data_IF_786727909847
#
_entry.id   IF_786727909847
#
_cell.length_a   1.000
_cell.length_b   1.000
_cell.length_c   1.000
_cell.angle_alpha   90.00
_cell.angle_beta   90.00
_cell.angle_gamma   90.00
#
_symmetry.space_group_name_H-M   'P 1'
#
loop_
_entity.id
_entity.type
_entity.pdbx_description
1 polymer ?
#
# COMPACT_ATOMS: atom_id res chain seq x y z
N UNK A 1 5.90 12.55 -0.83
CA UNK A 1 6.48 11.03 -0.52
C UNK A 1 6.54 10.47 -2.41
N UNK A 2 7.60 9.70 -2.37
CA UNK A 2 8.28 9.44 -3.68
C UNK A 2 7.33 8.45 -4.49
N UNK A 3 5.98 7.33 -3.70
CA UNK A 3 5.64 6.68 -3.87
C UNK A 3 3.98 6.87 -3.63
N UNK A 4 3.13 8.23 -3.58
CA UNK A 4 1.97 8.02 -3.13
C UNK A 4 1.20 7.81 -4.50
N UNK A 5 1.00 6.64 -4.92
CA UNK A 5 0.18 5.87 -5.69
C UNK A 5 -1.00 6.25 -5.09
N UNK A 6 -2.35 6.14 -6.42
CA UNK A 6 -3.83 6.85 -6.04
C UNK A 6 -4.45 5.16 -4.68
N UNK A 7 -3.53 4.16 -5.34
CA UNK A 7 -3.89 2.85 -4.74
C UNK A 7 -3.81 2.47 -3.14
N UNK A 8 -3.16 3.81 -2.36
CA UNK A 8 -2.57 3.74 -0.89
C UNK A 8 -3.81 4.49 -0.69
N UNK A 9 -5.04 4.07 -0.62
CA UNK A 9 -6.35 4.58 0.66
C UNK A 9 -6.28 3.67 1.77
N UNK A 10 -6.80 4.47 2.70
CA UNK A 10 -6.79 3.80 3.91
C UNK A 10 -5.64 4.12 5.02
N UNK A 11 -5.50 2.94 5.82
CA UNK A 11 -4.20 3.00 6.70
C UNK A 11 -2.87 2.11 5.50
N UNK A 12 -1.94 2.46 5.36
CA UNK A 12 -1.28 1.62 4.56
C UNK A 12 -0.62 0.70 6.16
N UNK A 13 -0.29 -0.86 5.68
CA UNK A 13 0.47 -1.93 6.65
C UNK A 13 2.16 -1.99 5.90
N UNK A 14 3.14 -1.84 6.77
CA UNK A 14 4.09 -2.31 6.51
C UNK A 14 4.88 -3.88 7.45
N UNK A 15 5.06 -4.89 6.96
CA UNK A 15 5.45 -5.53 7.57
C UNK A 15 6.91 -5.59 8.04
N UNK A 16 7.57 -5.84 9.49
CA UNK A 16 8.47 -5.53 9.99
C UNK A 16 8.59 -6.85 10.56
N UNK A 17 10.28 -6.63 11.16
CA UNK A 17 10.35 -8.14 11.86
C UNK A 17 9.96 -8.16 13.31
N UNK A 18 9.89 -6.90 13.63
CA UNK A 18 8.36 -6.75 15.22
C UNK A 18 6.62 -6.90 14.89
N UNK A 19 6.34 -7.74 13.48
CA UNK A 19 5.19 -7.82 12.97
C UNK A 19 4.61 -6.72 12.24
N UNK A 20 3.58 -6.48 11.70
CA UNK A 20 2.80 -5.35 10.60
C UNK A 20 2.75 -4.28 11.83
N UNK A 21 3.11 -3.31 11.28
CA UNK A 21 3.01 -1.61 11.82
C UNK A 21 2.51 -0.82 10.91
N UNK A 22 1.43 -0.28 11.45
CA UNK A 22 0.64 1.33 10.33
C UNK A 22 1.51 2.10 9.62
N UNK A 23 2.06 2.56 8.87
CA UNK A 23 3.15 3.28 8.28
C UNK A 23 2.95 4.42 8.87
N UNK A 24 1.86 5.03 9.13
CA UNK A 24 1.24 6.54 9.11
C UNK A 24 1.68 7.13 10.19
N UNK A 25 1.72 6.29 11.66
CA UNK A 25 2.55 6.42 12.73
C UNK A 25 3.50 5.36 13.75
N UNK A 26 3.41 4.33 12.98
CA UNK A 26 4.89 3.39 13.33
C UNK A 26 4.32 2.45 14.36
N UNK A 27 2.54 2.90 14.92
CA UNK A 27 2.45 1.82 15.85
C UNK A 27 1.84 0.36 15.09
N UNK A 28 1.92 -0.52 16.14
CA UNK A 28 1.80 -2.17 15.58
C UNK A 28 -0.08 -2.18 15.01
N UNK A 29 -0.26 -3.31 14.28
CA UNK A 29 -1.39 -3.79 13.51
C UNK A 29 -1.76 -4.89 14.54
N UNK A 30 -2.08 -4.33 15.71
CA UNK A 30 -2.67 -5.03 16.83
C UNK A 30 -3.96 -5.21 17.44
N UNK A 31 -4.63 -6.62 17.71
CA UNK A 31 -6.53 -6.64 17.54
C UNK A 31 -6.67 -5.51 19.01
N UNK A 32 -5.89 -5.04 19.91
CA UNK A 32 -6.21 -5.23 21.01
C UNK A 32 -6.53 -3.65 21.36
N UNK A 33 -5.85 -2.83 20.30
CA UNK A 33 -5.72 -1.47 19.88
C UNK A 33 -6.71 -0.62 18.22
N UNK A 34 -7.99 -1.16 18.35
CA UNK A 34 -8.45 -0.87 17.22
C UNK A 34 -8.22 0.75 16.68
N UNK A 35 -7.89 0.88 15.83
CA UNK A 35 -7.89 2.11 14.82
C UNK A 35 -9.35 2.19 13.63
N UNK A 36 -9.54 3.83 14.13
CA UNK A 36 -10.33 4.11 12.93
C UNK A 36 -9.91 4.07 11.74
N UNK A 37 -10.64 3.21 10.79
CA UNK A 37 -9.81 3.87 8.83
C UNK A 37 -9.82 4.86 8.78
N UNK A 38 -8.52 5.52 8.21
CA UNK A 38 -8.29 7.09 7.90
C UNK A 38 -9.59 7.33 6.59
N UNK A 39 -9.73 6.59 6.04
CA UNK A 39 -11.19 6.59 4.96
C UNK A 39 -12.26 6.75 5.15
N UNK A 40 -12.96 5.34 5.79
CA UNK A 40 -14.19 5.44 6.09
C UNK A 40 -14.40 5.52 7.35
N UNK A 41 -13.78 6.12 8.67
CA UNK A 41 -13.54 6.14 9.95
C UNK A 41 -14.55 5.17 10.62
N UNK A 42 -14.52 3.44 10.38
CA UNK A 42 -15.26 2.31 10.84
C UNK A 42 -14.34 2.23 11.53
N UNK A 43 -14.54 1.48 12.87
CA UNK A 43 -13.88 1.15 14.23
C UNK A 43 -13.57 -0.39 13.87
N UNK A 44 -12.64 -1.12 14.01
CA UNK A 44 -12.61 -2.02 14.10
C UNK A 44 -12.98 -2.70 15.32
N UNK A 45 -13.28 -3.82 15.74
CA UNK A 45 -13.59 -4.41 17.04
C UNK A 45 -12.69 -5.13 17.84
N UNK A 46 -12.53 -5.34 18.84
CA UNK A 46 -11.68 -5.79 19.73
C UNK A 46 -10.88 -7.20 19.52
N UNK A 47 -10.18 -7.81 19.05
CA UNK A 47 -9.68 -8.96 19.14
C UNK A 47 -9.91 -8.91 17.63
N UNK A 48 -9.84 -7.93 16.70
CA UNK A 48 -9.90 -8.40 15.02
C UNK A 48 -8.79 -7.39 14.80
N UNK A 49 -7.92 -8.01 13.53
CA UNK A 49 -7.44 -7.67 13.03
C UNK A 49 -8.45 -6.76 11.94
N UNK A 50 -8.15 -5.16 11.52
CA UNK A 50 -8.94 -4.42 10.67
C UNK A 50 -10.06 -5.39 9.71
N UNK A 51 -11.43 -5.67 10.33
CA UNK A 51 -12.25 -6.23 9.50
C UNK A 51 -12.46 -5.68 7.93
N UNK A 52 -12.32 -4.94 7.51
CA UNK A 52 -11.99 -4.74 6.13
C UNK A 52 -10.92 -5.37 5.36
N UNK A 53 -10.19 -5.79 5.61
CA UNK A 53 -9.18 -6.96 4.85
C UNK A 53 -7.63 -7.25 4.87
N UNK A 54 -7.04 -7.07 6.56
CA UNK A 54 -5.87 -7.11 6.80
C UNK A 54 -5.78 -8.67 6.57
N UNK A 55 -6.32 -9.50 6.26
CA UNK A 55 -6.24 -11.24 6.37
C UNK A 55 -6.32 -11.29 5.16
N UNK A 56 -6.10 -10.92 4.11
CA UNK A 56 -6.68 -11.70 2.88
C UNK A 56 -5.20 -12.50 2.34
N UNK A 57 -5.30 -13.69 1.85
CA UNK A 57 -3.89 -14.33 1.24
C UNK A 57 -3.63 -13.65 -0.07
N UNK A 58 -1.85 -13.73 0.19
CA UNK A 58 -1.53 -13.21 -0.84
C UNK A 58 -1.37 -11.50 -1.09
N UNK A 59 -1.73 -10.85 -0.19
CA UNK A 59 -2.15 -9.22 -0.10
C UNK A 59 -0.79 -9.02 0.30
N UNK A 60 -0.77 -7.72 0.21
CA UNK A 60 0.44 -6.65 0.84
C UNK A 60 -0.50 -5.47 1.34
N UNK A 61 -1.37 -4.87 1.08
CA UNK A 61 -2.27 -4.32 1.39
C UNK A 61 -3.55 -4.02 1.03
N UNK A 62 -4.61 -3.44 1.39
CA UNK A 62 -6.08 -3.69 0.93
C UNK A 62 -6.89 -2.67 1.56
N UNK A 63 -7.49 -2.28 1.13
CA UNK A 63 -8.63 -0.98 1.76
C UNK A 63 -10.15 -1.41 0.79
N UNK A 64 -11.32 -1.53 1.65
CA UNK A 64 -12.36 -1.90 1.41
C UNK A 64 -13.45 -0.82 0.92
N UNK A 65 -12.72 0.49 0.93
CA UNK A 65 -13.67 1.47 0.20
C UNK A 65 -14.85 1.81 1.05
N UNK A 66 -14.82 1.36 2.25
CA UNK A 66 -16.38 1.41 2.55
C UNK A 66 -17.17 2.48 2.52
N UNK A 67 -18.49 2.13 2.31
CA UNK A 67 -19.70 3.64 2.10
C UNK A 67 -19.32 4.49 1.10
N UNK A 68 -18.66 4.90 0.41
CA UNK A 68 -17.44 5.28 -0.79
C UNK A 68 -17.42 4.64 -1.81
N UNK A 69 -17.97 5.10 -2.79
CA UNK A 69 -18.37 4.54 -4.60
C UNK A 69 -16.49 5.02 -5.02
N UNK A 70 -16.16 6.24 -4.63
CA UNK A 70 -14.85 6.72 -5.67
C UNK A 70 -13.86 7.18 -4.25
N UNK A 71 -12.68 6.72 -4.71
CA UNK A 71 -12.16 7.65 -3.42
C UNK A 71 -11.51 9.02 -4.15
N UNK A 72 -11.65 9.78 -3.18
CA UNK A 72 -11.46 11.48 -2.79
C UNK A 72 -9.72 11.94 -3.51
N UNK A 73 -9.05 11.13 -3.58
CA UNK A 73 -8.02 11.28 -4.09
C UNK A 73 -8.30 11.44 -5.71
N UNK A 74 -8.48 10.78 -6.18
CA UNK A 74 -7.96 10.14 -7.82
C UNK A 74 -9.45 10.30 -8.54
N UNK A 75 -10.51 10.05 -7.80
CA UNK A 75 -11.94 9.47 -8.21
C UNK A 75 -12.17 8.16 -8.68
N UNK A 76 -10.93 7.19 -9.06
CA UNK A 76 -11.55 6.20 -9.17
C UNK A 76 -12.09 5.37 -7.81
N UNK A 77 -12.18 3.93 -8.27
CA UNK A 77 -12.82 3.31 -7.52
C UNK A 77 -12.21 3.15 -5.80
N UNK A 78 -13.40 3.09 -5.34
CA UNK A 78 -12.43 3.28 -3.17
C UNK A 78 -11.95 2.06 -3.03
N UNK A 79 -12.22 1.01 -3.14
CA UNK A 79 -12.20 -0.31 -2.72
C UNK A 79 -10.68 -0.83 -3.84
N UNK A 80 -9.66 -1.07 -2.90
CA UNK A 80 -8.58 -1.73 -3.74
C UNK A 80 -8.15 -3.46 -2.84
N UNK A 81 -7.54 -3.76 -3.57
CA UNK A 81 -6.75 -4.94 -3.42
C UNK A 81 -5.32 -4.89 -3.75
N UNK A 82 -4.09 -4.71 -3.21
CA UNK A 82 -2.30 -4.82 -3.09
C UNK A 82 -2.15 -6.14 -3.07
N UNK A 83 -1.95 -6.78 -4.16
CA UNK A 83 -0.96 -7.99 -4.13
C UNK A 83 0.42 -8.25 -3.86
N UNK A 84 0.57 -9.37 -3.12
CA UNK A 84 2.57 -9.51 -2.79
C UNK A 84 3.08 -9.39 -4.32
N UNK A 85 2.23 -9.29 -5.50
CA UNK A 85 3.18 -9.78 -6.52
C UNK A 85 3.43 -8.34 -7.71
N UNK A 86 2.81 -7.46 -6.59
CA UNK A 86 2.24 -5.66 -7.27
C UNK A 86 1.22 -5.51 -8.13
N UNK A 87 0.61 -6.56 -8.64
CA UNK A 87 -0.48 -6.00 -9.00
C UNK A 87 -1.51 -5.43 -7.76
N UNK A 88 -2.47 -5.04 -8.49
CA UNK A 88 -3.78 -4.20 -7.83
C UNK A 88 -4.98 -4.32 -8.68
N UNK A 89 -6.14 -4.46 -7.59
CA UNK A 89 -7.47 -4.55 -8.22
C UNK A 89 -8.31 -3.36 -7.58
N UNK A 90 -9.56 -2.39 -7.91
CA UNK A 90 -10.07 -2.29 -7.62
C UNK A 90 -11.68 -2.69 -7.38
N UNK A 91 -12.27 -1.83 -6.56
CA UNK A 91 -14.02 -2.10 -6.15
C UNK A 91 -14.62 -1.40 -5.71
N UNK A 92 -15.80 -0.82 -5.84
CA UNK A 92 -16.69 -0.09 -5.50
C UNK A 92 -16.70 -0.40 -3.74
N UNK A 93 -16.63 1.14 -2.87
CA UNK A 93 -16.69 0.41 -1.73
C UNK A 93 -17.86 0.08 -0.79
N UNK A 94 -19.04 -0.53 -2.24
CA UNK A 94 -20.61 -0.77 -1.32
C UNK A 94 -20.52 -2.49 -1.58
N UNK A 95 -19.21 -2.94 -2.03
CA UNK A 95 -18.94 -4.41 -1.89
C UNK A 95 -18.57 -5.26 -1.17
N UNK A 96 -19.16 -5.83 -0.72
CA UNK A 96 -19.19 -6.97 0.87
C UNK A 96 -17.84 -7.95 0.60
N UNK A 97 -17.57 -7.98 1.71
CA UNK A 97 -16.00 -9.03 2.29
C UNK A 97 -16.09 -9.89 1.64
N UNK A 98 -17.03 -10.94 1.44
CA UNK A 98 -17.28 -12.04 1.00
C UNK A 98 -16.77 -11.94 -0.53
N UNK A 99 -17.48 -11.26 -1.29
CA UNK A 99 -17.03 -10.70 -2.76
C UNK A 99 -15.42 -10.51 -2.77
N UNK A 100 -15.20 -9.26 -2.25
CA UNK A 100 -13.68 -9.13 -1.85
C UNK A 100 -12.82 -10.97 -1.65
N UNK A 101 -13.50 -11.33 -1.06
CA UNK A 101 -12.06 -12.82 -0.84
C UNK A 101 -12.20 -13.60 -1.72
N UNK A 102 -13.30 -14.01 -2.66
CA UNK A 102 -13.66 -14.49 -3.74
C UNK A 102 -12.75 -13.71 -5.14
N UNK A 103 -12.81 -12.49 -4.93
CA UNK A 103 -11.89 -12.04 -5.99
C UNK A 103 -10.57 -12.33 -5.78
N UNK A 104 -9.77 -11.95 -5.11
CA UNK A 104 -8.77 -12.38 -4.07
C UNK A 104 -8.53 -13.96 -4.21
N UNK A 105 -8.92 -14.80 -4.38
CA UNK A 105 -8.65 -16.25 -4.57
C UNK A 105 -8.84 -16.40 -5.79
N UNK A 106 -9.58 -15.44 -6.94
CA UNK A 106 -9.58 -15.39 -8.49
C UNK A 106 -8.06 -15.07 -8.84
N UNK A 107 -7.11 -13.88 -7.97
CA UNK A 107 -6.21 -13.05 -8.65
C UNK A 107 -5.43 -14.11 -8.25
N UNK A 108 -5.00 -14.31 -7.16
CA UNK A 108 -3.87 -15.44 -6.54
C UNK A 108 -4.09 -16.73 -7.79
N UNK A 109 -5.38 -17.11 -8.25
CA UNK A 109 -4.81 -18.03 -9.11
C UNK A 109 -4.65 -17.97 -10.54
N UNK A 110 -4.83 -16.59 -10.99
CA UNK A 110 -4.75 -15.82 -11.68
C UNK A 110 -5.23 -15.99 -12.62
N UNK A 111 -6.90 -16.12 -12.65
CA UNK A 111 -8.01 -15.97 -12.68
C UNK A 111 -8.65 -14.30 -12.92
N UNK A 112 -9.72 -14.38 -14.39
CA UNK A 112 -10.54 -13.69 -14.31
C UNK A 112 -11.36 -12.79 -13.01
N UNK A 113 -11.25 -11.59 -12.92
CA UNK A 113 -12.14 -11.15 -11.86
C UNK A 113 -13.30 -11.29 -12.00
N UNK A 114 -14.43 -11.11 -10.69
CA UNK A 114 -15.55 -10.97 -11.07
C UNK A 114 -16.35 -9.64 -11.47
N UNK A 115 -17.37 -8.97 -12.29
CA UNK A 115 -17.95 -8.35 -12.49
C UNK A 115 -17.87 -7.07 -11.22
N UNK A 116 -17.60 -6.03 -12.09
CA UNK A 116 -17.56 -5.09 -10.65
C UNK A 116 -16.17 -4.52 -10.15
N UNK A 117 -14.95 -5.76 -10.53
CA UNK A 117 -13.71 -5.39 -10.10
C UNK A 117 -13.17 -4.99 -10.98
N UNK A 118 -11.80 -4.69 -10.84
CA UNK A 118 -10.94 -3.91 -12.40
C UNK A 118 -9.69 -3.80 -11.68
N UNK A 119 -8.34 -4.62 -12.44
CA UNK A 119 -7.20 -4.55 -12.38
C UNK A 119 -6.76 -3.11 -12.45
N UNK A 120 -6.36 -2.28 -11.81
CA UNK A 120 -5.44 -1.14 -12.00
C UNK A 120 -4.46 -1.52 -12.95
N UNK A 121 -3.95 -0.71 -14.54
CA UNK A 121 -3.40 -0.22 -15.15
C UNK A 121 -2.10 -0.52 -15.03
N UNK A 122 -2.00 0.68 -13.81
CA UNK A 122 -0.59 0.98 -13.14
C UNK A 122 -0.43 -0.28 -12.26
N UNK A 123 0.89 -0.65 -11.75
CA UNK A 123 1.39 -1.46 -10.93
C UNK A 123 2.10 -0.97 -10.26
N UNK A 124 2.14 -1.47 -8.88
CA UNK A 124 2.80 -0.84 -7.76
C UNK A 124 4.14 -0.57 -7.99
N UNK A 125 4.93 0.02 -7.12
CA UNK A 125 6.23 -0.19 -7.55
C UNK A 125 7.50 -0.89 -7.34
N UNK A 126 6.51 -2.50 -6.36
CA UNK A 126 7.50 -3.24 -6.58
C UNK A 126 7.04 -4.19 -7.58
N UNK A 127 6.16 -4.14 -8.27
CA UNK A 127 6.33 -5.29 -9.58
C UNK A 127 7.58 -5.43 -10.18
N UNK A 128 7.50 -6.53 -10.11
CA UNK A 128 8.72 -7.79 -10.91
C UNK A 128 9.99 -7.52 -9.70
N UNK A 129 10.05 -7.12 -8.82
CA UNK A 129 10.94 -6.68 -8.02
C UNK A 129 10.95 -7.93 -6.89
N UNK A 130 11.95 -8.78 -6.36
CA UNK A 130 12.49 -9.39 -5.85
C UNK A 130 12.14 -8.99 -4.34
N UNK A 131 12.22 -9.87 -3.14
CA UNK A 131 11.70 -9.49 -1.83
C UNK A 131 13.26 -8.48 -1.26
N UNK A 132 14.39 -8.60 -1.66
CA UNK A 132 15.71 -8.41 -1.82
C UNK A 132 15.55 -6.63 -2.01
N UNK A 133 15.45 -6.74 -3.40
CA UNK A 133 14.72 -5.62 -3.76
C UNK A 133 14.15 -4.86 -3.53
N UNK A 134 13.05 -5.13 -2.52
CA UNK A 134 12.08 -4.31 -2.14
C UNK A 134 12.37 -3.88 -0.73
N UNK A 135 13.48 -4.81 -0.11
CA UNK A 135 14.29 -4.24 1.08
C UNK A 135 14.98 -3.17 1.51
N UNK A 136 15.97 -3.54 -0.28
CA UNK A 136 16.77 -2.23 -0.64
C UNK A 136 16.10 -0.78 -0.82
N UNK A 137 15.41 -0.85 -1.91
CA UNK A 137 14.09 0.44 -1.89
C UNK A 137 13.81 0.92 -0.81
N UNK A 138 13.20 -0.06 -0.16
CA UNK A 138 12.11 0.31 1.51
C UNK A 138 13.54 0.81 2.41
N UNK A 139 14.41 0.49 2.50
CA UNK A 139 16.20 1.00 3.27
C UNK A 139 16.00 2.42 2.62
N UNK A 140 16.57 2.27 1.22
CA UNK A 140 17.17 3.32 1.18
C UNK A 140 16.49 4.59 0.84
N UNK A 141 14.76 4.85 0.85
CA UNK A 141 14.27 5.74 0.80
C UNK A 141 13.78 6.14 2.22
N UNK A 142 13.99 5.48 3.21
CA UNK A 142 14.07 5.70 4.19
C UNK A 142 15.28 7.00 4.82
N UNK A 143 16.37 6.32 4.36
CA UNK A 143 17.57 6.94 4.47
C UNK A 143 17.39 8.05 3.72
N UNK A 144 17.00 8.31 2.97
CA UNK A 144 17.21 9.29 1.72
C UNK A 144 15.69 10.34 2.78
N UNK A 145 14.93 10.58 3.63
CA UNK A 145 14.05 10.73 3.90
C UNK A 145 14.86 11.22 4.95
N UNK A 146 15.18 10.79 5.98
CA UNK A 146 16.11 10.85 6.93
C UNK A 146 17.25 11.66 7.05
N UNK A 147 18.16 11.89 5.84
CA UNK A 147 18.35 12.39 5.15
C UNK A 147 18.17 14.19 5.16
N UNK A 148 17.39 14.15 4.52
CA UNK A 148 16.21 15.40 3.76
C UNK A 148 16.29 16.21 4.97
N UNK A 149 15.72 15.49 6.10
CA UNK A 149 14.63 15.91 7.32
C UNK A 149 16.22 16.76 8.20
N UNK A 150 17.10 15.70 8.31
CA UNK A 150 18.61 16.57 8.93
C UNK A 150 19.16 17.95 8.02
N UNK A 151 19.40 17.65 7.11
CA UNK A 151 19.48 18.83 5.98
C UNK A 151 19.00 20.00 6.21
N UNK A 152 17.34 19.65 6.53
CA UNK A 152 16.35 21.17 6.68
C UNK A 152 16.65 21.60 7.96
N UNK A 153 16.27 20.37 8.89
CA UNK A 153 16.56 21.32 10.15
C UNK A 153 17.88 21.58 10.64
N UNK A 154 19.03 21.45 9.85
CA UNK A 154 20.16 21.80 10.17
C UNK A 154 20.12 23.22 8.94
N UNK A 155 19.14 23.90 8.57
CA UNK A 155 18.74 24.87 7.72
C UNK A 155 19.42 24.90 6.22
N UNK A 156 19.79 23.46 5.94
CA UNK A 156 20.37 23.80 4.70
C UNK A 156 19.39 23.05 3.65
N UNK A 157 19.80 23.25 2.44
CA UNK A 157 18.37 22.87 1.46
C UNK A 157 19.08 21.24 1.38
N UNK A 158 18.37 20.35 0.73
CA UNK A 158 18.19 19.00 0.55
C UNK A 158 19.52 18.63 -0.63
N UNK A 159 20.27 18.11 -0.69
CA UNK A 159 20.92 17.75 -2.11
C UNK A 159 19.83 17.66 -3.31
N UNK A 160 19.88 17.86 -4.47
CA UNK A 160 19.03 17.14 -5.47
C UNK A 160 18.78 16.15 -5.90
N UNK A 161 19.62 15.04 -5.89
CA UNK A 161 20.01 13.33 -5.98
C UNK A 161 18.87 13.12 -4.96
N UNK A 162 17.98 13.76 -3.78
CA UNK A 162 17.05 13.43 -2.96
C UNK A 162 15.93 13.49 -3.63
N UNK A 163 15.47 14.51 -4.30
CA UNK A 163 14.77 14.61 -5.70
C UNK A 163 14.49 14.28 -6.76
N UNK A 164 15.64 13.87 -7.66
CA UNK A 164 16.00 12.82 -8.51
C UNK A 164 15.49 11.10 -8.17
N UNK A 165 14.67 11.12 -8.82
CA UNK A 165 13.56 9.33 -9.24
C UNK A 165 14.55 8.46 -8.89
N UNK A 166 16.15 8.70 -8.99
CA UNK A 166 17.08 7.60 -9.16
C UNK A 166 17.45 6.91 -7.71
N UNK A 167 17.59 7.75 -6.69
CA UNK A 167 18.10 7.21 -5.70
C UNK A 167 18.31 6.44 -4.62
N UNK A 168 16.66 6.19 -4.64
CA UNK A 168 16.39 4.68 -3.87
C UNK A 168 16.16 3.69 -4.65
N UNK A 169 16.27 3.31 -5.86
CA UNK A 169 16.39 2.17 -6.65
C UNK A 169 17.43 1.34 -6.40
N UNK A 170 17.21 -0.03 -6.49
CA UNK A 170 18.47 -1.26 -6.57
C UNK A 170 18.99 -0.98 -7.94
N UNK A 171 20.45 -0.80 -8.09
CA UNK A 171 21.71 -0.36 -8.76
C UNK A 171 21.23 -1.64 -10.06
N UNK A 172 21.51 -1.26 -11.25
CA UNK A 172 21.07 -1.92 -12.82
C UNK A 172 19.06 -2.47 -12.60
N UNK A 173 18.12 -1.83 -12.04
CA UNK A 173 16.64 -1.99 -12.87
C UNK A 173 16.79 -0.95 -14.07
N UNK A 174 16.14 -1.50 -14.79
CA UNK A 174 15.45 -0.68 -16.12
C UNK A 174 14.30 0.37 -15.33
N UNK A 175 14.29 1.19 -16.77
CA UNK A 175 13.10 2.44 -16.12
C UNK A 175 11.42 1.40 -16.08
N UNK A 176 11.23 0.44 -16.61
CA UNK A 176 9.86 -0.51 -16.61
C UNK A 176 10.11 -1.33 -15.20
N UNK A 177 10.79 -1.01 -14.49
CA UNK A 177 11.43 -1.94 -13.06
C UNK A 177 11.06 -0.58 -12.06
N UNK A 178 11.44 0.32 -12.65
CA UNK A 178 11.15 1.71 -11.71
C UNK A 178 9.57 2.47 -11.98
N UNK A 179 9.08 2.21 -12.51
CA UNK A 179 7.78 2.63 -12.71
C UNK A 179 7.05 2.54 -12.08
#
# INVERSE_FOLDING_TARGET
MLFKTDTLFGHVIEDTDDGPVYQDDGSKVDGDNPRPCLGCKVKIQHGEQDPCIANLPGTLNACCGHGRERTPVSGGLAGYVALRDGRTFRFSGTVGGEAVRAAVDLAIADKELPEGFVFDEEKMWWYGLTDAQVAYVHANTRRAIFEVVREVTAGKLPDDSYLTSDSPWWPGLDDDQKS
#
